data_IF_758247953470
#
_entry.id   IF_758247953470
#
_cell.length_a   1.000
_cell.length_b   1.000
_cell.length_c   1.000
_cell.angle_alpha   90.00
_cell.angle_beta   90.00
_cell.angle_gamma   90.00
#
_symmetry.space_group_name_H-M   'P 1'
#
loop_
_entity.id
_entity.type
_entity.pdbx_description
1 polymer ?
#
# COMPACT_ATOMS: atom_id res chain seq x y z
N UNK A 1 -2.19 30.13 17.32
CA UNK A 1 -3.05 29.24 17.43
C UNK A 1 -2.21 27.82 17.52
N UNK A 2 -2.90 26.75 18.09
CA UNK A 2 -2.33 25.74 18.73
C UNK A 2 -1.96 24.68 17.71
N UNK A 3 -0.75 24.79 17.24
CA UNK A 3 -0.64 23.75 16.08
C UNK A 3 -0.96 22.46 16.45
N UNK A 4 -2.41 21.51 15.50
CA UNK A 4 -3.08 20.61 15.86
C UNK A 4 -2.20 18.99 14.61
N UNK A 5 -1.55 18.46 15.40
CA UNK A 5 -1.14 16.81 14.79
C UNK A 5 -2.27 16.57 14.06
N UNK A 6 -1.90 16.20 12.07
CA UNK A 6 -2.90 15.92 11.42
C UNK A 6 -2.61 13.94 11.61
N UNK A 7 -1.26 13.95 11.73
CA UNK A 7 -0.82 12.18 11.82
C UNK A 7 -0.26 12.04 13.56
N UNK A 8 -0.84 10.73 13.75
CA UNK A 8 0.04 10.46 15.26
C UNK A 8 1.33 9.81 14.89
N UNK A 9 2.11 9.87 16.10
CA UNK A 9 3.53 9.37 15.84
C UNK A 9 3.37 8.36 15.00
N UNK A 10 2.80 7.08 15.86
CA UNK A 10 2.45 5.63 14.91
C UNK A 10 2.26 5.52 13.48
N UNK A 11 1.15 6.58 12.90
CA UNK A 11 0.63 6.88 11.65
C UNK A 11 2.45 7.04 10.94
N UNK A 12 2.73 7.83 11.19
CA UNK A 12 4.26 8.16 10.54
C UNK A 12 5.13 7.36 10.92
N UNK A 13 5.10 6.63 11.65
CA UNK A 13 5.99 5.37 11.21
C UNK A 13 6.10 3.73 10.34
N UNK A 14 4.44 3.50 10.99
CA UNK A 14 4.28 2.96 9.72
C UNK A 14 3.92 3.01 8.49
N UNK A 15 3.40 4.32 8.23
CA UNK A 15 3.68 4.89 7.01
C UNK A 15 4.56 4.51 6.02
N UNK A 16 5.78 5.10 7.14
CA UNK A 16 7.48 5.07 6.30
C UNK A 16 7.84 4.03 5.88
N UNK A 17 7.78 3.05 7.46
CA UNK A 17 8.18 1.31 7.32
C UNK A 17 7.00 0.87 6.30
N UNK A 18 5.72 1.02 5.57
CA UNK A 18 5.85 0.31 4.87
C UNK A 18 5.89 0.52 3.23
N UNK A 19 6.53 2.28 3.29
CA UNK A 19 7.03 2.20 2.02
C UNK A 19 8.34 1.83 1.78
N UNK A 20 8.98 2.04 2.70
CA UNK A 20 10.34 1.39 2.42
C UNK A 20 9.92 -0.23 2.33
N UNK A 21 9.00 -0.75 3.17
CA UNK A 21 8.96 -2.21 2.50
C UNK A 21 8.70 -2.74 0.91
N UNK A 22 7.44 -1.95 1.12
CA UNK A 22 6.99 -2.20 -0.65
C UNK A 22 8.01 -2.18 -1.75
N UNK A 23 8.79 -0.76 -1.46
CA UNK A 23 9.16 -0.09 -2.61
C UNK A 23 10.75 -1.47 -2.46
N UNK A 24 11.17 -2.11 -1.51
CA UNK A 24 12.44 -2.87 -1.65
C UNK A 24 11.54 -4.11 -2.07
N UNK A 25 10.61 -4.93 -1.74
CA UNK A 25 9.61 -5.79 -2.22
C UNK A 25 9.56 -5.66 -3.67
N UNK A 26 9.12 -4.29 -4.30
CA UNK A 26 9.03 -4.07 -5.52
C UNK A 26 10.32 -3.92 -6.42
N UNK A 27 11.55 -4.04 -5.87
CA UNK A 27 12.84 -4.19 -6.66
C UNK A 27 13.43 -5.75 -6.49
N UNK A 28 13.23 -6.04 -5.70
CA UNK A 28 13.18 -7.69 -5.29
C UNK A 28 12.68 -8.34 -6.07
N UNK A 29 11.23 -7.94 -6.36
CA UNK A 29 10.18 -8.63 -6.83
C UNK A 29 10.70 -8.58 -8.80
N UNK A 30 10.89 -7.47 -9.10
CA UNK A 30 11.53 -7.08 -10.65
C UNK A 30 12.87 -8.13 -10.83
N UNK A 31 14.14 -7.72 -9.47
CA UNK A 31 15.03 -8.98 -9.78
C UNK A 31 14.87 -10.53 -10.24
N UNK A 32 14.15 -10.52 -8.93
CA UNK A 32 13.13 -12.38 -9.47
C UNK A 32 12.66 -12.30 -10.54
N UNK A 33 11.84 -11.42 -11.12
CA UNK A 33 11.80 -11.40 -12.65
C UNK A 33 12.18 -11.10 -13.73
N UNK A 34 13.75 -11.04 -13.44
CA UNK A 34 14.54 -11.00 -13.94
C UNK A 34 14.93 -9.41 -15.13
N UNK A 35 13.80 -8.60 -14.66
CA UNK A 35 14.02 -7.11 -15.07
C UNK A 35 15.12 -5.96 -14.95
N UNK A 36 15.87 -6.84 -13.94
CA UNK A 36 16.81 -5.77 -12.92
C UNK A 36 18.12 -7.14 -12.45
N UNK A 37 19.50 -7.07 -12.18
CA UNK A 37 20.07 -7.72 -11.72
C UNK A 37 21.12 -6.95 -10.41
N UNK A 38 20.72 -7.20 -9.61
CA UNK A 38 21.94 -6.43 -8.88
C UNK A 38 22.16 -7.63 -7.35
N UNK A 39 21.18 -8.11 -6.69
CA UNK A 39 21.84 -9.23 -5.56
C UNK A 39 21.95 -10.66 -6.35
N UNK A 40 21.70 -10.70 -7.45
CA UNK A 40 21.70 -12.32 -7.91
C UNK A 40 20.43 -13.01 -7.69
N UNK A 41 19.37 -13.90 -8.53
CA UNK A 41 18.64 -14.46 -7.89
C UNK A 41 18.26 -14.88 -6.88
N UNK A 42 19.08 -15.80 -5.95
CA UNK A 42 19.12 -16.39 -5.07
C UNK A 42 19.13 -15.70 -3.98
N UNK A 43 20.00 -14.65 -3.81
CA UNK A 43 19.86 -13.78 -2.27
C UNK A 43 18.69 -12.56 -2.52
N UNK A 44 17.77 -12.06 -4.28
CA UNK A 44 16.91 -11.35 -4.43
C UNK A 44 15.88 -12.06 -3.43
N UNK A 45 15.70 -13.70 -3.88
CA UNK A 45 14.57 -14.43 -3.44
C UNK A 45 14.45 -14.33 -2.00
N UNK A 46 16.06 -14.85 -1.63
CA UNK A 46 15.69 -14.63 -0.04
C UNK A 46 15.75 -13.64 0.59
N UNK A 47 15.90 -12.26 0.26
CA UNK A 47 15.90 -10.53 0.54
C UNK A 47 14.01 -10.55 0.38
N UNK A 48 13.48 -10.65 -0.65
CA UNK A 48 12.28 -10.50 -1.09
C UNK A 48 11.69 -11.45 0.06
N UNK A 49 11.67 -12.49 0.48
CA UNK A 49 10.94 -13.19 1.64
C UNK A 49 10.81 -12.78 3.05
N UNK A 50 12.33 -12.56 3.30
CA UNK A 50 12.51 -11.46 4.68
C UNK A 50 11.69 -10.29 5.21
N UNK A 51 11.69 -9.57 3.70
CA UNK A 51 10.76 -8.29 3.35
C UNK A 51 9.53 -8.66 3.21
N UNK A 52 9.17 -9.37 2.83
CA UNK A 52 7.49 -9.57 3.15
C UNK A 52 7.39 -10.49 4.46
N UNK A 53 8.01 -10.97 5.88
CA UNK A 53 7.82 -11.45 6.72
C UNK A 53 7.75 -10.32 7.44
N UNK A 54 8.93 -9.23 7.50
CA UNK A 54 8.51 -8.21 8.00
C UNK A 54 7.01 -7.22 7.57
N UNK A 55 7.31 -7.04 6.25
CA UNK A 55 5.57 -6.50 5.98
C UNK A 55 4.13 -7.00 6.90
N UNK A 56 4.51 -8.30 6.64
CA UNK A 56 3.20 -9.18 7.50
C UNK A 56 3.66 -8.87 9.24
N UNK A 57 4.25 -8.86 10.11
CA UNK A 57 4.26 -8.48 11.51
C UNK A 57 3.55 -6.97 10.78
N UNK A 58 4.42 -5.76 10.27
CA UNK A 58 4.04 -4.05 10.62
C UNK A 58 2.48 -4.41 9.87
N UNK A 59 1.91 -5.21 9.08
CA UNK A 59 0.49 -5.35 8.96
C UNK A 59 0.15 -5.63 10.03
N UNK A 60 0.06 -6.61 11.36
CA UNK A 60 -0.77 -7.47 12.06
C UNK A 60 -0.80 -6.29 13.55
N UNK A 61 0.39 -5.57 14.01
CA UNK A 61 0.92 -4.41 14.23
C UNK A 61 -0.57 -2.96 13.78
N UNK A 62 -0.23 -2.88 12.59
CA UNK A 62 -1.04 -1.75 11.92
C UNK A 62 -2.84 -2.23 12.67
N UNK A 63 -2.81 -3.18 11.89
CA UNK A 63 -4.38 -3.95 12.38
C UNK A 63 -5.03 -3.61 13.78
N UNK A 64 -4.13 -4.01 14.45
CA UNK A 64 -4.60 -4.11 15.85
C UNK A 64 -4.34 -2.49 16.24
N UNK A 65 -3.17 -1.60 16.14
CA UNK A 65 -3.24 -0.05 15.89
C UNK A 65 -4.72 0.30 15.70
N UNK A 66 -5.08 -0.08 14.63
CA UNK A 66 -6.10 0.39 13.74
C UNK A 66 -7.44 0.63 14.68
N UNK A 67 -7.76 -0.67 15.15
CA UNK A 67 -8.99 -1.29 15.43
C UNK A 67 -9.31 -0.78 17.55
N UNK A 68 -7.67 -0.63 17.88
CA UNK A 68 -7.56 -0.11 19.24
C UNK A 68 -8.06 1.36 19.37
N UNK A 69 -7.38 1.70 18.57
CA UNK A 69 -7.76 3.51 18.34
C UNK A 69 -8.58 3.89 17.51
N UNK A 70 -9.32 3.08 17.04
CA UNK A 70 -10.61 3.36 16.33
C UNK A 70 -10.24 4.24 14.78
N UNK A 71 -9.15 4.26 14.76
CA UNK A 71 -8.68 4.92 13.24
C UNK A 71 -9.13 4.18 11.96
N UNK A 72 -9.97 3.09 11.89
CA UNK A 72 -9.84 2.33 10.91
C UNK A 72 -11.23 2.68 10.33
N UNK A 73 -12.09 3.87 11.24
CA UNK A 73 -13.05 4.54 10.56
C UNK A 73 -12.48 5.75 9.94
N UNK A 74 -11.39 6.07 9.63
CA UNK A 74 -11.20 6.83 8.37
C UNK A 74 -10.89 6.39 7.42
N UNK A 75 -10.73 4.96 6.78
CA UNK A 75 -11.41 4.44 5.62
C UNK A 75 -12.40 4.19 5.19
N UNK A 76 -13.41 3.89 5.77
CA UNK A 76 -14.85 3.89 5.30
C UNK A 76 -14.91 4.73 4.31
N UNK A 77 -15.07 3.97 3.05
CA UNK A 77 -15.67 5.00 1.95
C UNK A 77 -17.07 5.74 1.90
N UNK A 78 -16.82 6.43 1.55
CA UNK A 78 -18.05 7.93 1.06
C UNK A 78 -18.27 7.88 -0.06
N UNK A 79 -19.75 8.34 -0.98
CA UNK A 79 -19.52 8.42 -2.35
C UNK A 79 -20.01 9.69 -2.26
N UNK A 80 -19.69 10.72 -1.00
CA UNK A 80 -20.20 12.30 -1.24
C UNK A 80 -18.64 12.79 -1.63
N UNK A 81 -19.37 13.35 -2.99
CA UNK A 81 -18.03 14.57 -3.78
C UNK A 81 -16.72 13.89 -4.32
N UNK A 82 -17.08 12.40 -4.29
CA UNK A 82 -16.30 11.23 -5.40
C UNK A 82 -16.12 11.72 -6.93
N UNK A 83 -16.97 12.36 -7.44
CA UNK A 83 -16.93 13.12 -9.17
C UNK A 83 -16.15 14.28 -8.99
N UNK A 84 -17.08 15.48 -7.62
CA UNK A 84 -16.27 16.26 -7.41
C UNK A 84 -14.44 16.11 -7.31
N UNK A 85 -14.11 15.66 -6.46
CA UNK A 85 -12.49 14.93 -6.13
C UNK A 85 -11.95 14.41 -7.36
N UNK A 86 -12.83 13.77 -7.85
CA UNK A 86 -12.05 13.27 -9.38
C UNK A 86 -11.86 14.28 -10.39
N UNK A 87 -12.92 14.92 -10.83
CA UNK A 87 -12.73 16.03 -11.96
C UNK A 87 -11.73 17.16 -11.38
N UNK A 88 -11.52 17.30 -9.98
CA UNK A 88 -10.27 18.24 -9.61
C UNK A 88 -8.95 17.89 -10.17
N UNK A 89 -9.10 16.67 -9.53
CA UNK A 89 -7.53 16.01 -9.57
C UNK A 89 -7.35 15.90 -11.54
N UNK A 90 -8.30 16.26 -12.04
CA UNK A 90 -7.91 15.45 -13.89
C UNK A 90 -7.66 16.81 -14.07
N UNK A 91 -8.66 18.05 -14.00
CA UNK A 91 -9.15 19.25 -14.94
C UNK A 91 -8.40 20.15 -13.78
N UNK A 92 -9.28 20.61 -12.86
CA UNK A 92 -9.21 21.24 -11.60
C UNK A 92 -8.33 22.13 -11.01
N UNK A 93 -6.55 21.02 -10.51
CA UNK A 93 -5.27 21.28 -10.42
C UNK A 93 -5.09 21.91 -11.39
N UNK A 94 -5.19 22.16 -12.78
CA UNK A 94 -4.69 22.85 -13.95
C UNK A 94 -5.24 24.11 -14.12
N UNK A 95 -6.37 24.45 -13.71
CA UNK A 95 -7.08 25.58 -13.70
C UNK A 95 -7.21 26.08 -12.21
N UNK A 96 -6.29 25.85 -11.13
CA UNK A 96 -6.20 26.46 -9.83
C UNK A 96 -7.71 26.70 -9.23
N UNK A 97 -8.43 25.79 -9.44
CA UNK A 97 -9.41 25.70 -8.71
C UNK A 97 -9.43 25.24 -7.18
N UNK A 98 -10.23 25.62 -6.85
CA UNK A 98 -10.47 25.26 -5.48
C UNK A 98 -10.58 24.02 -4.84
N UNK A 99 -9.83 23.29 -3.71
CA UNK A 99 -9.67 22.33 -3.52
C UNK A 99 -11.25 21.58 -2.97
N UNK A 100 -12.01 21.12 -3.53
CA UNK A 100 -13.40 20.23 -3.19
C UNK A 100 -13.59 19.96 -1.68
N UNK A 101 -12.48 19.71 -1.25
CA UNK A 101 -12.60 19.09 0.28
C UNK A 101 -11.40 19.39 1.15
N UNK A 102 -11.89 19.97 2.53
CA UNK A 102 -10.75 20.29 3.56
C UNK A 102 -10.41 19.22 4.22
N UNK A 103 -8.99 18.48 4.50
CA UNK A 103 -8.41 17.83 5.45
C UNK A 103 -8.49 18.47 7.07
N UNK A 104 -9.65 17.67 7.84
CA UNK A 104 -9.64 17.85 9.51
C UNK A 104 -8.76 16.31 9.86
N UNK A 105 -8.70 16.63 11.41
CA UNK A 105 -8.28 15.82 12.02
C UNK A 105 -8.95 14.50 12.22
N UNK A 106 -10.36 15.15 12.14
CA UNK A 106 -11.53 13.38 12.31
C UNK A 106 -11.71 13.24 10.65
N UNK A 107 -11.16 14.02 9.11
CA UNK A 107 -11.36 13.68 8.28
C UNK A 107 -10.04 13.83 7.47
N UNK A 108 -9.21 12.40 7.67
CA UNK A 108 -7.58 13.28 7.26
C UNK A 108 -7.79 12.72 5.82
N UNK A 109 -8.57 11.82 5.21
CA UNK A 109 -8.50 11.55 3.64
C UNK A 109 -9.96 12.37 2.95
N UNK A 110 -9.58 11.79 1.94
CA UNK A 110 -10.43 13.01 1.33
C UNK A 110 -11.29 11.29 0.48
N UNK A 111 -12.58 11.55 -0.04
CA UNK A 111 -13.66 10.92 -0.73
C UNK A 111 -12.70 9.74 -1.95
N UNK A 112 -12.00 9.90 -2.93
CA UNK A 112 -11.65 9.29 -3.92
C UNK A 112 -10.06 8.49 -2.56
N UNK A 113 -9.43 8.87 -1.71
CA UNK A 113 -8.48 8.86 -0.54
C UNK A 113 -8.64 7.59 -0.48
N UNK A 114 -10.05 8.14 0.23
CA UNK A 114 -10.66 6.59 1.06
C UNK A 114 -11.12 5.37 0.18
N UNK A 115 -11.75 5.33 -0.93
CA UNK A 115 -11.85 4.36 -1.45
C UNK A 115 -10.93 3.67 -2.32
N UNK A 116 -10.02 4.54 -2.57
CA UNK A 116 -8.48 3.89 -2.92
C UNK A 116 -7.98 2.77 -2.02
N UNK A 117 -7.71 3.49 -0.70
CA UNK A 117 -7.10 3.11 0.53
C UNK A 117 -7.97 1.86 0.75
N UNK A 118 -8.77 2.19 0.49
CA UNK A 118 -9.97 0.92 1.41
C UNK A 118 -9.62 -0.53 -0.01
N UNK A 119 -9.78 -0.08 -0.97
CA UNK A 119 -9.27 -1.20 -2.12
C UNK A 119 -7.99 -1.92 -1.83
N UNK A 120 -6.97 -1.19 -1.48
CA UNK A 120 -6.04 -1.49 -0.99
C UNK A 120 -6.14 -2.47 -0.41
N UNK A 121 -6.34 -2.08 0.87
CA UNK A 121 -6.43 -2.98 2.24
C UNK A 121 -6.99 -4.07 2.27
N UNK A 122 -8.60 -4.67 1.55
CA UNK A 122 -9.05 -5.46 1.46
C UNK A 122 -8.95 -5.95 0.53
N UNK A 123 -8.69 -5.99 -0.87
CA UNK A 123 -8.26 -6.42 -1.98
C UNK A 123 -6.99 -6.26 -2.45
N UNK A 124 -6.29 -5.56 -2.69
CA UNK A 124 -4.81 -5.91 -3.11
C UNK A 124 -4.11 -6.45 -1.96
N UNK A 125 -3.76 -5.59 -0.74
CA UNK A 125 -2.55 -6.34 0.02
C UNK A 125 -3.43 -7.46 0.13
N UNK A 126 -4.28 -8.24 0.78
CA UNK A 126 -4.83 -9.19 1.00
C UNK A 126 -4.57 -10.44 -0.06
N UNK A 127 -4.80 -10.01 -1.38
CA UNK A 127 -3.86 -10.92 -2.57
C UNK A 127 -3.24 -11.06 -2.47
N UNK A 128 -2.20 -10.06 -2.96
CA UNK A 128 -0.99 -10.18 -2.55
C UNK A 128 -0.46 -10.87 -1.18
N UNK A 129 -0.77 -10.75 0.05
CA UNK A 129 0.13 -11.87 0.91
C UNK A 129 -0.34 -13.33 0.76
N UNK A 130 -1.70 -13.25 0.04
CA UNK A 130 -2.39 -14.64 0.22
C UNK A 130 -1.61 -15.54 -1.08
N UNK A 131 -1.37 -14.57 -2.13
CA UNK A 131 0.02 -15.20 -3.07
C UNK A 131 0.86 -15.46 -3.01
N UNK A 132 1.51 -14.49 -2.27
CA UNK A 132 2.90 -14.29 -1.76
C UNK A 132 2.63 -15.89 -1.01
N UNK A 133 2.69 -15.62 0.22
CA UNK A 133 2.80 -17.27 1.10
C UNK A 133 2.16 -18.47 0.25
N UNK A 134 1.06 -18.49 -0.65
CA UNK A 134 1.13 -19.72 -1.61
C UNK A 134 2.17 -19.88 -2.42
N UNK A 135 2.77 -18.94 -2.51
CA UNK A 135 4.00 -19.65 -3.32
C UNK A 135 5.31 -19.54 -2.62
N UNK A 136 5.63 -19.00 -1.80
CA UNK A 136 6.24 -19.19 -0.86
C UNK A 136 6.80 -20.36 -0.05
N UNK A 137 5.35 -21.38 0.18
CA UNK A 137 5.02 -22.66 0.89
C UNK A 137 4.91 -23.36 -0.29
N UNK A 138 4.56 -23.02 -1.52
CA UNK A 138 4.34 -24.54 -3.02
C UNK A 138 5.10 -25.50 -2.81
N UNK A 139 6.16 -25.51 -2.37
CA UNK A 139 7.08 -26.65 -2.40
C UNK A 139 7.22 -27.54 -1.14
N UNK A 140 6.39 -26.97 -0.03
CA UNK A 140 6.13 -27.45 1.01
C UNK A 140 5.59 -28.87 1.17
N UNK A 141 4.48 -28.43 1.19
CA UNK A 141 3.08 -30.14 0.87
C UNK A 141 4.02 -30.95 0.06
N UNK A 142 4.37 -30.90 -1.17
CA UNK A 142 4.86 -31.68 -2.22
C UNK A 142 6.23 -32.65 -1.40
N UNK A 143 7.51 -31.73 -0.99
CA UNK A 143 8.17 -32.36 -0.11
C UNK A 143 8.05 -33.31 1.06
N UNK A 144 7.11 -33.03 2.15
CA UNK A 144 6.51 -33.84 3.28
C UNK A 144 5.44 -34.30 2.91
N UNK A 145 4.82 -34.47 1.66
CA UNK A 145 4.14 -35.41 1.70
C UNK A 145 2.07 -35.28 1.82
N UNK A 146 2.16 -33.70 1.98
CA UNK A 146 0.73 -33.28 2.66
C UNK A 146 0.04 -33.17 1.49
N UNK A 147 -1.15 -34.09 1.18
CA UNK A 147 -1.84 -34.42 -0.20
C UNK A 147 -2.86 -33.33 -0.20
N UNK A 148 -3.37 -32.63 0.71
CA UNK A 148 -4.41 -31.73 1.13
C UNK A 148 -4.02 -30.05 0.35
N UNK A 149 -3.21 -29.89 0.25
CA UNK A 149 -2.51 -28.99 -0.65
C UNK A 149 -2.65 -28.63 -2.32
N UNK A 150 -3.25 -29.65 -3.05
CA UNK A 150 -3.18 -29.68 -4.39
C UNK A 150 -2.85 -28.15 -4.84
N UNK A 151 -2.69 -27.46 -5.15
CA UNK A 151 -2.61 -26.07 -5.82
C UNK A 151 -2.16 -26.61 -7.40
N UNK A 152 -3.31 -26.63 -7.73
CA UNK A 152 -3.03 -27.13 -9.12
C UNK A 152 -2.34 -26.37 -10.29
N UNK A 153 -2.26 -25.39 -10.19
CA UNK A 153 -1.55 -24.62 -10.91
C UNK A 153 -0.75 -22.88 -9.96
N UNK A 154 0.58 -23.37 -10.01
CA UNK A 154 1.89 -22.05 -9.41
C UNK A 154 1.49 -21.05 -10.85
N UNK A 155 0.89 -21.39 -11.86
CA UNK A 155 1.23 -20.29 -12.85
C UNK A 155 -0.24 -19.20 -12.65
N UNK A 156 -1.15 -19.55 -11.66
CA UNK A 156 -2.62 -18.80 -11.39
C UNK A 156 -1.75 -18.34 -10.36
N UNK A 157 -1.26 -18.97 -9.77
CA UNK A 157 -0.68 -17.71 -7.97
C UNK A 157 0.57 -16.68 -8.57
N UNK A 158 1.13 -16.91 -9.43
CA UNK A 158 2.39 -16.22 -9.58
C UNK A 158 1.93 -15.10 -10.74
N UNK A 159 0.61 -15.07 -11.67
CA UNK A 159 -0.09 -14.56 -11.94
C UNK A 159 -0.89 -13.30 -11.52
N UNK A 160 -1.41 -14.05 -10.40
CA UNK A 160 -2.19 -13.04 -9.23
C UNK A 160 -1.34 -11.83 -8.29
N UNK A 161 -0.27 -13.19 -8.11
CA UNK A 161 1.22 -11.84 -7.05
C UNK A 161 1.93 -11.20 -8.05
N UNK A 162 2.01 -11.20 -9.47
CA UNK A 162 2.58 -10.26 -10.76
C UNK A 162 1.63 -9.30 -10.77
N UNK A 163 0.00 -9.78 -11.16
CA UNK A 163 -0.74 -8.16 -11.66
C UNK A 163 -1.01 -7.56 -10.09
N UNK A 164 -0.94 -7.86 -9.03
CA UNK A 164 -1.11 -7.12 -7.66
C UNK A 164 -0.01 -6.47 -7.66
N UNK A 165 1.06 -6.70 -8.03
CA UNK A 165 2.14 -5.72 -7.55
C UNK A 165 2.64 -4.73 -8.93
N UNK A 166 1.81 -5.03 -10.28
CA UNK A 166 2.17 -3.93 -11.13
C UNK A 166 0.74 -2.61 -10.40
N UNK A 167 0.04 -3.30 -10.26
CA UNK A 167 -1.36 -2.43 -9.57
C UNK A 167 -0.62 -1.69 -7.96
N UNK A 168 0.03 -2.22 -7.59
CA UNK A 168 0.83 -1.65 -6.33
C UNK A 168 1.80 -0.51 -7.15
N UNK A 169 2.35 -0.63 -8.01
CA UNK A 169 3.59 0.24 -8.91
C UNK A 169 2.73 1.14 -9.47
N UNK A 170 1.48 0.83 -9.94
CA UNK A 170 0.49 1.55 -10.07
C UNK A 170 0.31 2.98 -9.35
N UNK A 171 -0.22 2.22 -8.35
CA UNK A 171 -0.61 2.72 -6.67
C UNK A 171 0.68 3.80 -6.33
N UNK A 172 1.98 3.55 -6.48
CA UNK A 172 3.01 4.38 -6.09
C UNK A 172 2.76 5.86 -7.04
N UNK A 173 2.82 5.51 -8.30
CA UNK A 173 3.29 6.46 -9.43
C UNK A 173 1.94 7.58 -9.07
N UNK A 174 1.01 7.00 -8.77
CA UNK A 174 -0.07 8.26 -8.41
C UNK A 174 -0.10 8.50 -7.23
N UNK A 175 0.33 8.09 -6.00
CA UNK A 175 0.14 8.49 -4.79
C UNK A 175 1.49 9.38 -4.77
N UNK A 176 2.82 9.49 -5.20
CA UNK A 176 3.72 10.65 -5.95
C UNK A 176 3.22 11.53 -6.37
N UNK A 177 2.20 11.65 -7.19
CA UNK A 177 1.78 12.27 -7.56
C UNK A 177 0.80 13.72 -6.83
N UNK A 178 0.14 12.52 -6.51
CA UNK A 178 -1.04 13.34 -5.15
C UNK A 178 -0.53 13.99 -4.11
N UNK A 179 0.56 13.47 -3.69
CA UNK A 179 1.78 14.25 -2.30
C UNK A 179 1.99 15.53 -2.60
N UNK A 180 2.02 15.85 -4.19
CA UNK A 180 2.66 17.05 -4.57
C UNK A 180 1.51 18.00 -4.80
N UNK A 181 0.13 17.43 -4.27
CA UNK A 181 -1.13 18.34 -4.94
C UNK A 181 -1.27 18.99 -4.08
N UNK A 182 -1.18 19.18 -2.52
CA UNK A 182 -1.31 20.03 -1.69
C UNK A 182 -1.06 21.70 -1.26
N UNK A 183 -1.17 22.30 -0.64
CA UNK A 183 -1.00 23.43 -0.69
C UNK A 183 0.05 24.34 -0.89
N UNK A 184 1.18 23.44 -0.88
CA UNK A 184 2.46 23.72 -1.47
C UNK A 184 2.69 22.39 -2.18
N UNK A 185 3.49 22.22 -2.64
CA UNK A 185 4.21 21.17 -3.29
C UNK A 185 4.63 19.91 -1.68
N UNK A 186 5.34 20.56 -1.18
CA UNK A 186 6.09 19.75 0.24
C UNK A 186 4.74 19.37 1.04
N UNK A 187 4.03 20.25 1.16
CA UNK A 187 2.94 20.00 2.42
C UNK A 187 2.48 19.04 3.17
N UNK A 188 1.98 18.02 1.93
CA UNK A 188 1.36 16.80 2.45
C UNK A 188 2.95 15.94 2.71
N UNK A 189 3.71 16.02 2.40
CA UNK A 189 5.52 14.92 2.56
C UNK A 189 5.37 15.91 4.07
N UNK A 190 5.53 17.21 4.07
CA UNK A 190 6.07 17.61 5.31
C UNK A 190 4.92 17.06 6.84
N UNK A 191 3.57 16.88 6.97
CA UNK A 191 2.66 16.64 7.46
C UNK A 191 3.41 15.34 7.65
N UNK A 192 3.46 14.22 6.80
CA UNK A 192 3.67 12.98 6.93
C UNK A 192 5.09 12.95 7.54
N UNK A 193 6.03 14.03 7.99
CA UNK A 193 7.41 13.86 8.69
C UNK A 193 7.07 14.59 9.81
N UNK A 194 6.60 15.54 9.83
CA UNK A 194 6.61 16.34 11.08
C UNK A 194 5.38 16.16 12.31
N UNK A 195 4.01 15.67 11.44
CA UNK A 195 2.57 15.61 12.07
C UNK A 195 1.54 16.58 11.25
#
# INVERSE_FOLDING_TARGET
MKKAYVYKAFERFWHWMQAILILFLAFTGFEIHGSVSFFGFKNAVKYHNIAAVLFLILIVFAIFWHFTTGEWKQYIPTYKNIKAQANYYVFGIFRNEPHPTKKTVLSKLNPLQKLVYFGLKVLVIPVMVLSGLLYMFYRYPQANGVEGLNIGSVKVIALLHTAGAFLLVAFIIAHLYLITTGTTITSNLKAMLTG
#
